data_IF_074504037189
#
_entry.id   IF_074504037189
#
_cell.length_a   1.000
_cell.length_b   1.000
_cell.length_c   1.000
_cell.angle_alpha   90.00
_cell.angle_beta   90.00
_cell.angle_gamma   90.00
#
_symmetry.space_group_name_H-M   'P 1'
#
loop_
_entity.id
_entity.type
_entity.pdbx_description
1 polymer ?
#
# COMPACT_ATOMS: atom_id res chain seq x y z
N UNK A 1 14.64 49.03 -48.96
CA UNK A 1 15.51 48.18 -47.82
C UNK A 1 14.62 48.55 -46.59
N UNK A 2 13.70 47.49 -45.88
CA UNK A 2 13.16 47.95 -44.81
C UNK A 2 12.68 46.41 -44.10
N UNK A 3 13.51 45.91 -43.39
CA UNK A 3 13.02 44.49 -43.23
C UNK A 3 12.26 44.44 -41.78
N UNK A 4 11.12 43.84 -42.08
CA UNK A 4 9.59 43.77 -41.42
C UNK A 4 10.24 42.05 -40.36
N UNK A 5 10.35 42.18 -38.99
CA UNK A 5 11.25 41.28 -38.16
C UNK A 5 9.77 40.74 -38.06
N UNK A 6 9.97 39.14 -38.03
CA UNK A 6 9.50 38.08 -37.33
C UNK A 6 9.30 38.06 -35.93
N UNK A 7 8.28 37.98 -35.10
CA UNK A 7 8.51 37.43 -33.84
C UNK A 7 8.14 36.58 -34.13
N UNK A 8 9.16 35.08 -33.49
CA UNK A 8 8.99 33.84 -33.23
C UNK A 8 8.62 33.89 -31.98
N UNK A 9 7.41 33.42 -30.95
CA UNK A 9 6.92 32.92 -30.69
C UNK A 9 7.67 31.46 -30.32
N UNK A 10 8.44 31.37 -28.76
CA UNK A 10 9.50 30.18 -28.61
C UNK A 10 7.89 29.48 -27.78
N UNK A 11 7.40 28.36 -28.17
CA UNK A 11 6.74 27.50 -27.59
C UNK A 11 7.58 26.29 -26.63
N UNK A 12 7.79 27.33 -25.17
CA UNK A 12 8.39 25.64 -24.23
C UNK A 12 7.42 24.59 -23.82
N UNK A 13 7.46 23.81 -24.38
CA UNK A 13 7.51 22.13 -24.24
C UNK A 13 7.86 21.89 -23.02
N UNK A 14 7.45 21.95 -22.10
CA UNK A 14 8.02 21.14 -20.73
C UNK A 14 7.43 19.69 -21.06
N UNK A 15 8.65 18.69 -21.50
CA UNK A 15 8.80 17.54 -21.63
C UNK A 15 9.30 17.06 -19.79
N UNK A 16 8.34 16.75 -19.28
CA UNK A 16 9.00 15.77 -18.03
C UNK A 16 9.46 14.74 -18.75
N UNK A 17 10.70 14.10 -19.02
CA UNK A 17 10.86 12.92 -19.36
C UNK A 17 11.28 12.07 -17.80
N UNK A 18 10.74 10.77 -17.57
CA UNK A 18 10.89 10.43 -16.73
C UNK A 18 12.58 9.66 -17.51
N UNK A 19 13.17 10.30 -16.57
CA UNK A 19 14.47 9.30 -16.99
C UNK A 19 14.54 7.83 -16.25
N UNK A 20 14.63 6.80 -17.23
CA UNK A 20 14.96 5.72 -16.27
C UNK A 20 16.47 5.83 -15.48
N UNK A 21 15.87 5.68 -14.51
CA UNK A 21 17.10 5.49 -12.95
C UNK A 21 17.47 4.65 -14.11
N UNK A 22 18.79 4.25 -14.26
CA UNK A 22 19.91 3.19 -14.47
C UNK A 22 20.21 2.87 -12.94
N UNK A 23 19.31 1.71 -12.40
CA UNK A 23 19.82 1.54 -11.07
C UNK A 23 20.88 0.69 -11.39
N UNK A 24 22.34 1.56 -10.71
CA UNK A 24 23.57 0.95 -10.51
C UNK A 24 23.36 -0.32 -9.85
N UNK A 25 23.48 -1.66 -10.55
CA UNK A 25 23.40 -3.04 -9.47
C UNK A 25 24.22 -2.87 -8.41
N UNK A 26 23.56 -2.73 -6.90
CA UNK A 26 24.02 -2.93 -5.78
C UNK A 26 24.29 -1.68 -4.99
N UNK A 27 23.84 -0.80 -5.38
CA UNK A 27 23.81 0.67 -4.31
C UNK A 27 22.23 1.42 -4.04
N UNK A 28 22.21 1.54 -2.58
CA UNK A 28 20.59 2.15 -2.23
C UNK A 28 20.35 3.07 -3.10
N UNK A 29 19.14 3.20 -3.23
CA UNK A 29 18.63 4.41 -3.38
C UNK A 29 18.81 5.67 -2.51
N UNK A 30 18.60 6.76 -2.41
CA UNK A 30 18.45 7.79 -1.27
C UNK A 30 16.89 7.53 -0.65
N UNK A 31 17.05 7.78 0.63
CA UNK A 31 15.57 8.16 1.87
C UNK A 31 14.51 8.47 0.68
N UNK A 32 14.69 9.85 0.13
CA UNK A 32 13.67 10.25 -0.69
C UNK A 32 13.21 9.54 -1.95
N UNK A 33 14.51 9.02 -2.71
CA UNK A 33 13.29 7.64 -4.03
C UNK A 33 12.69 6.94 -3.33
N UNK A 34 13.57 6.20 -2.19
CA UNK A 34 12.38 4.85 -1.95
C UNK A 34 11.55 5.28 -1.22
N UNK A 35 11.01 6.23 -0.29
CA UNK A 35 10.09 6.64 -0.04
C UNK A 35 8.63 7.31 -0.94
N UNK A 36 9.21 8.13 -2.00
CA UNK A 36 8.51 8.22 -2.80
C UNK A 36 8.14 7.15 -3.85
N UNK A 37 8.92 6.19 -3.80
CA UNK A 37 8.37 4.87 -4.35
C UNK A 37 7.35 3.63 -3.49
N UNK A 38 7.62 3.83 -2.50
CA UNK A 38 6.73 3.27 -1.49
C UNK A 38 5.64 4.16 -1.07
N UNK A 39 5.12 5.41 -1.23
CA UNK A 39 4.18 6.48 -1.72
C UNK A 39 3.30 6.32 -3.08
N UNK A 40 4.01 5.84 -3.67
CA UNK A 40 3.34 5.56 -5.37
C UNK A 40 3.02 4.22 -5.09
N UNK A 41 3.59 3.31 -4.62
CA UNK A 41 2.77 1.82 -4.42
C UNK A 41 1.62 1.68 -3.47
N UNK A 42 1.96 2.78 -2.54
CA UNK A 42 0.94 2.83 -1.49
C UNK A 42 -0.26 2.72 -1.66
N UNK A 43 -0.61 4.51 -2.80
CA UNK A 43 -1.10 5.33 -3.41
C UNK A 43 -1.75 3.68 -4.04
N UNK A 44 -1.38 3.52 -4.99
CA UNK A 44 -1.94 2.42 -6.08
C UNK A 44 -2.68 1.33 -5.20
N UNK A 45 -2.15 0.50 -3.88
CA UNK A 45 -2.61 -0.66 -3.44
C UNK A 45 -3.92 0.06 -2.59
N UNK A 46 -4.25 1.19 -2.32
CA UNK A 46 -4.77 1.77 -1.50
C UNK A 46 -4.24 1.42 0.36
N UNK A 47 -3.45 1.74 0.39
CA UNK A 47 -2.69 1.74 1.99
C UNK A 47 -2.27 3.00 2.36
N UNK A 48 -2.28 3.31 3.44
CA UNK A 48 -1.98 4.22 3.79
C UNK A 48 -0.23 4.20 3.93
N UNK A 49 0.14 5.79 3.07
CA UNK A 49 1.82 5.69 3.10
C UNK A 49 2.39 5.65 4.18
N UNK A 50 2.06 6.68 5.42
CA UNK A 50 3.00 6.56 6.06
C UNK A 50 2.82 4.96 6.99
N UNK A 51 1.98 4.41 6.99
CA UNK A 51 1.87 2.59 6.74
C UNK A 51 2.91 1.90 6.56
N UNK A 52 2.93 2.34 5.27
CA UNK A 52 4.14 1.00 4.11
C UNK A 52 5.48 1.84 4.50
N UNK A 53 5.63 3.31 4.70
CA UNK A 53 7.15 3.43 4.95
C UNK A 53 7.82 3.18 6.32
N UNK A 54 6.75 3.39 7.24
CA UNK A 54 7.17 2.99 8.56
C UNK A 54 7.49 1.35 8.44
N UNK A 55 6.91 0.36 7.73
CA UNK A 55 7.59 -0.75 7.64
C UNK A 55 8.22 -0.92 6.77
N UNK A 56 8.88 0.23 5.74
CA UNK A 56 10.10 -0.22 5.13
C UNK A 56 11.13 0.36 6.18
N UNK A 57 10.90 1.19 6.81
CA UNK A 57 12.03 1.60 7.72
C UNK A 57 12.56 0.74 9.04
N UNK A 58 11.03 0.32 9.85
CA UNK A 58 11.24 -0.78 10.74
C UNK A 58 11.83 -1.90 10.26
N UNK A 59 11.91 -2.42 8.46
CA UNK A 59 12.11 -3.87 8.30
C UNK A 59 13.40 -3.62 7.77
N UNK A 60 14.07 -2.61 7.13
CA UNK A 60 15.17 -2.40 6.90
C UNK A 60 16.22 -0.91 6.71
N UNK A 61 15.44 -0.04 6.71
CA UNK A 61 15.68 1.54 7.40
C UNK A 61 15.88 1.76 5.68
N UNK A 62 15.12 1.53 4.85
CA UNK A 62 14.82 1.72 3.26
C UNK A 62 16.11 1.15 3.06
N UNK A 63 16.50 0.30 3.02
CA UNK A 63 18.22 -0.25 2.56
C UNK A 63 17.37 -1.73 1.73
N UNK A 64 17.48 -1.97 0.13
CA UNK A 64 17.63 -2.85 -0.28
C UNK A 64 18.80 -3.58 0.03
N UNK A 65 20.06 -3.56 -0.36
CA UNK A 65 21.72 -3.32 -0.04
C UNK A 65 22.60 -3.05 0.97
N UNK A 66 22.93 -4.01 1.62
CA UNK A 66 24.51 -3.87 2.78
C UNK A 66 25.64 -2.90 2.60
N UNK A 67 26.07 -2.64 3.55
CA UNK A 67 27.24 -1.69 2.40
C UNK A 67 28.43 -2.54 1.82
N UNK A 68 28.30 -3.82 1.73
CA UNK A 68 29.01 -4.53 0.52
C UNK A 68 28.39 -4.81 -0.57
N UNK A 69 27.23 -3.94 -0.83
CA UNK A 69 26.38 -3.99 -2.27
C UNK A 69 26.02 -5.30 -2.04
N UNK A 70 25.96 -6.40 -1.27
CA UNK A 70 25.39 -7.61 -1.20
C UNK A 70 23.48 -7.39 -1.37
N UNK A 71 22.45 -8.18 -1.41
CA UNK A 71 21.55 -8.05 -1.08
C UNK A 71 21.01 -7.80 0.47
N UNK A 72 20.02 -7.40 0.92
CA UNK A 72 19.89 -7.57 2.25
C UNK A 72 19.36 -8.45 2.69
N UNK A 73 19.41 -9.65 3.29
CA UNK A 73 18.73 -10.95 3.76
C UNK A 73 18.89 -11.05 5.48
N UNK A 74 17.72 -11.02 6.01
CA UNK A 74 18.00 -11.86 7.29
C UNK A 74 18.12 -12.82 7.40
N UNK A 75 18.90 -13.25 8.65
CA UNK A 75 18.60 -14.74 8.92
C UNK A 75 17.91 -15.86 8.97
N UNK A 76 16.84 -15.25 8.51
CA UNK A 76 15.10 -15.90 8.81
C UNK A 76 15.14 -16.09 6.89
N UNK A 77 16.11 -15.13 6.45
CA UNK A 77 15.37 -15.19 4.32
C UNK A 77 14.86 -14.37 4.23
N UNK A 78 14.36 -13.39 4.88
CA UNK A 78 13.57 -12.32 4.48
C UNK A 78 14.77 -11.29 3.67
N UNK A 79 14.13 -10.20 2.53
CA UNK A 79 15.26 -9.44 1.27
C UNK A 79 14.52 -8.56 1.64
N UNK A 80 15.77 -7.44 1.22
CA UNK A 80 15.60 -6.28 1.04
C UNK A 80 14.56 -5.43 1.97
N UNK A 81 14.11 -4.23 1.19
CA UNK A 81 13.39 -2.99 1.90
C UNK A 81 12.67 -3.41 2.73
N UNK A 82 11.66 -3.95 2.15
CA UNK A 82 10.08 -4.96 2.97
C UNK A 82 10.56 -5.91 3.67
N UNK A 83 11.61 -6.58 3.43
CA UNK A 83 12.24 -7.97 4.26
C UNK A 83 10.92 -9.04 3.67
N UNK A 84 10.08 -9.44 2.55
CA UNK A 84 9.69 -10.08 2.40
C UNK A 84 10.30 -11.48 2.14
N UNK A 85 9.51 -12.36 2.40
CA UNK A 85 10.33 -14.07 2.59
C UNK A 85 10.88 -14.76 1.24
N UNK A 86 12.34 -14.70 1.47
CA UNK A 86 12.69 -15.58 -0.19
C UNK A 86 12.73 -17.08 -0.04
N UNK A 87 11.88 -17.36 0.94
CA UNK A 87 11.71 -18.93 1.15
C UNK A 87 10.01 -19.41 0.71
N UNK A 88 9.19 -17.93 0.29
CA UNK A 88 7.82 -18.02 -0.59
C UNK A 88 8.40 -18.38 -2.08
N UNK A 89 8.05 -19.26 -2.43
CA UNK A 89 8.00 -19.63 -4.51
C UNK A 89 6.77 -18.81 -5.16
N UNK A 90 6.12 -17.79 -4.32
CA UNK A 90 5.22 -16.64 -4.51
C UNK A 90 5.99 -15.57 -5.87
N UNK A 91 7.26 -15.34 -5.18
CA UNK A 91 7.71 -14.42 -5.69
C UNK A 91 9.28 -14.92 -6.40
N UNK A 92 9.29 -13.82 -7.52
CA UNK A 92 10.73 -13.62 -8.27
C UNK A 92 11.89 -13.96 -7.48
N UNK A 93 12.95 -14.79 -6.90
CA UNK A 93 13.76 -14.44 -5.72
C UNK A 93 15.05 -13.18 -6.55
N UNK A 94 15.36 -13.51 -7.67
CA UNK A 94 16.11 -12.76 -8.03
C UNK A 94 15.81 -11.39 -8.37
N UNK A 95 14.54 -11.07 -8.72
CA UNK A 95 13.93 -9.63 -8.50
C UNK A 95 14.22 -9.25 -7.49
N UNK A 96 13.45 -10.03 -6.18
CA UNK A 96 13.15 -9.76 -5.09
C UNK A 96 14.26 -9.05 -3.89
N UNK A 97 15.69 -9.54 -4.56
CA UNK A 97 17.30 -9.62 -4.28
C UNK A 97 17.41 -8.25 -4.67
N UNK A 98 17.41 -7.98 -6.18
CA UNK A 98 18.54 -7.02 -7.02
C UNK A 98 17.04 -5.55 -7.20
N UNK A 99 15.94 -6.05 -7.19
CA UNK A 99 15.31 -4.67 -8.07
C UNK A 99 14.62 -3.73 -6.78
N UNK A 100 14.43 -2.53 -6.03
CA UNK A 100 13.88 -2.37 -5.02
C UNK A 100 12.50 -1.49 -5.49
N UNK A 101 12.08 -1.67 -6.43
CA UNK A 101 10.47 -1.57 -7.01
C UNK A 101 10.29 -3.00 -6.21
N UNK A 102 10.39 -3.93 -6.67
CA UNK A 102 9.42 -5.12 -7.08
C UNK A 102 9.66 -5.79 -5.64
N UNK A 103 10.78 -5.38 -4.55
CA UNK A 103 10.80 -5.64 -3.20
C UNK A 103 9.44 -4.90 -2.44
N UNK A 104 9.33 -3.50 -2.79
CA UNK A 104 8.32 -2.94 -2.07
C UNK A 104 6.88 -3.15 -2.89
N UNK A 105 6.87 -3.43 -3.85
CA UNK A 105 5.53 -4.25 -4.63
C UNK A 105 5.07 -5.70 -3.87
N UNK A 106 6.07 -6.01 -3.85
CA UNK A 106 6.02 -7.35 -2.91
C UNK A 106 5.61 -7.21 -1.47
N UNK A 107 6.42 -6.42 -0.87
CA UNK A 107 6.04 -5.74 0.67
C UNK A 107 4.94 -5.48 0.36
N UNK A 108 4.27 -4.68 -0.45
CA UNK A 108 2.69 -3.97 0.04
C UNK A 108 2.07 -5.05 -0.36
N UNK A 109 2.27 -5.64 -1.60
CA UNK A 109 0.93 -7.08 -1.35
C UNK A 109 0.57 -7.87 -0.18
N UNK A 110 2.03 -8.16 0.23
CA UNK A 110 2.05 -9.22 1.49
C UNK A 110 1.53 -8.36 2.39
N UNK A 111 1.54 -7.24 3.10
CA UNK A 111 0.65 -6.57 3.61
C UNK A 111 -0.77 -6.60 3.31
N UNK A 112 -1.11 -6.43 2.28
CA UNK A 112 -2.48 -6.77 1.93
C UNK A 112 -3.06 -7.99 2.60
N UNK A 113 -2.70 -8.88 2.45
CA UNK A 113 -2.91 -10.35 2.22
C UNK A 113 -2.80 -10.72 3.80
N UNK A 114 -2.13 -9.78 4.28
CA UNK A 114 -2.20 -9.89 6.16
C UNK A 114 -3.69 -9.35 6.40
N UNK A 115 -3.91 -8.00 6.01
CA UNK A 115 -5.15 -6.91 6.11
C UNK A 115 -6.38 -7.87 5.53
N UNK A 116 -6.29 -8.63 4.52
CA UNK A 116 -7.91 -9.41 4.44
C UNK A 116 -7.95 -10.42 5.74
N UNK A 117 -6.48 -10.94 5.47
CA UNK A 117 -6.36 -12.22 6.98
C UNK A 117 -7.02 -11.81 7.97
N UNK A 118 -6.00 -10.59 8.76
CA UNK A 118 -6.87 -10.14 10.01
C UNK A 118 -8.40 -9.48 9.71
N UNK A 119 -8.93 -9.11 8.81
CA UNK A 119 -10.27 -9.08 8.30
C UNK A 119 -11.18 -10.46 8.50
N UNK A 120 -10.44 -11.22 8.29
CA UNK A 120 -11.50 -12.59 8.04
C UNK A 120 -11.29 -13.41 9.59
N UNK A 121 -9.94 -13.46 10.13
CA UNK A 121 -9.66 -13.91 10.70
C UNK A 121 -9.40 -13.46 12.33
N UNK A 122 -8.96 -12.44 12.62
CA UNK A 122 -8.86 -11.27 13.77
C UNK A 122 -9.75 -10.86 14.57
N UNK A 123 -9.92 -9.99 15.80
CA UNK A 123 -10.33 -9.04 16.07
C UNK A 123 -10.62 -7.81 15.00
N UNK A 124 -11.61 -7.45 14.80
CA UNK A 124 -11.24 -5.94 13.66
C UNK A 124 -11.70 -4.72 14.40
N UNK A 125 -11.12 -3.63 14.51
CA UNK A 125 -11.19 -2.65 15.08
C UNK A 125 -11.98 -1.52 13.98
N UNK A 126 -13.14 -1.05 14.39
CA UNK A 126 -13.86 -0.14 14.28
C UNK A 126 -15.02 -1.31 12.93
N UNK A 127 -15.04 -0.39 11.81
CA UNK A 127 -16.15 -0.88 10.43
C UNK A 127 -14.60 -1.21 9.37
N UNK A 128 -13.57 -1.31 9.87
CA UNK A 128 -12.58 -1.84 9.34
C UNK A 128 -11.61 -1.06 8.20
N UNK A 129 -12.82 0.03 7.66
CA UNK A 129 -11.99 1.46 7.10
C UNK A 129 -10.37 1.37 6.81
N UNK A 130 -9.95 0.97 5.25
CA UNK A 130 -8.47 1.13 5.28
C UNK A 130 -8.09 2.26 5.51
N UNK A 131 -8.70 3.42 5.06
CA UNK A 131 -8.50 4.78 5.69
C UNK A 131 -8.37 5.40 6.83
N UNK A 132 -8.20 4.63 8.14
CA UNK A 132 -8.05 5.09 9.77
C UNK A 132 -7.00 4.05 9.97
N UNK A 133 -5.61 4.68 10.28
CA UNK A 133 -5.09 4.20 10.58
C UNK A 133 -4.48 3.29 11.73
N UNK A 134 -5.29 3.43 12.96
CA UNK A 134 -5.27 2.23 13.64
C UNK A 134 -6.28 1.55 13.49
N UNK A 135 -7.23 1.00 12.08
CA UNK A 135 -7.75 -0.02 11.74
C UNK A 135 -6.48 -1.26 11.72
N UNK A 136 -5.49 -0.82 11.07
CA UNK A 136 -3.94 -1.79 10.84
C UNK A 136 -3.52 -2.78 11.82
N UNK A 137 -3.64 -2.11 13.09
CA UNK A 137 -3.06 -2.67 14.16
C UNK A 137 -3.19 -4.33 14.10
N UNK A 138 -3.69 -5.34 13.63
CA UNK A 138 -3.22 -6.42 13.48
C UNK A 138 -2.57 -7.17 12.26
N UNK A 139 -3.26 -6.10 11.23
CA UNK A 139 -2.78 -6.66 9.92
C UNK A 139 -0.91 -6.20 9.94
N UNK A 140 -0.29 -5.56 11.16
CA UNK A 140 0.75 -4.83 11.61
C UNK A 140 1.55 -6.02 12.17
N UNK A 141 0.49 -6.70 13.40
CA UNK A 141 0.47 -7.53 14.11
C UNK A 141 1.54 -8.87 13.01
N UNK A 142 0.39 -9.29 11.98
CA UNK A 142 0.68 -10.24 11.19
C UNK A 142 1.28 -9.99 10.74
N UNK A 143 1.84 -8.88 9.92
CA UNK A 143 3.27 -8.76 9.09
C UNK A 143 4.38 -9.07 9.44
N UNK A 144 4.63 -9.07 10.82
CA UNK A 144 5.63 -9.03 11.67
C UNK A 144 5.68 -11.18 12.07
N UNK A 145 4.97 -11.57 11.58
CA UNK A 145 4.66 -13.03 12.01
C UNK A 145 3.72 -13.85 13.07
N UNK A 146 2.56 -12.58 13.68
CA UNK A 146 1.81 -13.61 14.95
C UNK A 146 2.45 -13.69 15.82
N UNK A 147 3.67 -13.27 16.32
CA UNK A 147 4.57 -13.84 17.42
C UNK A 147 3.80 -13.29 18.91
N UNK A 148 3.88 -13.65 19.97
CA UNK A 148 3.81 -13.69 21.61
C UNK A 148 4.27 -12.54 21.75
N UNK A 149 5.69 -12.17 21.83
CA UNK A 149 6.47 -10.66 21.59
C UNK A 149 5.64 -9.66 21.05
N UNK A 150 4.90 -9.58 20.22
CA UNK A 150 4.09 -8.53 19.82
C UNK A 150 2.72 -8.32 20.09
N UNK A 151 2.47 -9.01 21.36
CA UNK A 151 1.41 -8.75 22.19
C UNK A 151 1.70 -7.48 23.22
N UNK A 152 0.88 -6.32 23.51
CA UNK A 152 1.87 -5.21 24.47
C UNK A 152 1.07 -5.64 26.02
N UNK A 153 0.67 -6.49 26.23
CA UNK A 153 -0.05 -7.16 27.14
C UNK A 153 1.32 -7.51 28.33
N UNK A 154 2.20 -8.54 27.36
CA UNK A 154 3.42 -9.10 27.11
C UNK A 154 4.57 -8.31 26.92
N UNK A 155 4.47 -7.61 26.38
CA UNK A 155 5.95 -6.97 25.58
C UNK A 155 5.26 -5.42 25.94
N UNK A 156 5.06 -4.71 27.08
CA UNK A 156 4.78 -3.30 26.79
C UNK A 156 5.80 -2.35 25.91
N UNK A 157 5.40 -1.10 25.15
CA UNK A 157 5.99 -0.34 24.43
C UNK A 157 6.90 -1.01 23.67
N UNK A 158 7.30 -2.20 23.16
CA UNK A 158 8.29 -3.04 22.55
C UNK A 158 7.32 -3.82 21.61
N UNK A 159 6.12 -3.89 21.34
CA UNK A 159 6.01 -4.81 20.12
C UNK A 159 5.77 -4.14 18.54
N UNK A 160 6.03 -4.37 17.46
CA UNK A 160 6.39 -4.02 16.28
C UNK A 160 5.42 -3.31 15.94
N UNK A 161 4.14 -3.44 16.55
CA UNK A 161 3.39 -2.22 15.88
C UNK A 161 3.54 -0.64 16.74
N UNK A 162 4.00 -0.43 18.14
CA UNK A 162 4.43 0.25 18.73
C UNK A 162 6.13 1.27 18.10
N UNK A 163 6.77 0.21 17.11
CA UNK A 163 7.96 0.39 16.49
C UNK A 163 7.55 1.30 15.32
N UNK A 164 6.11 1.04 14.55
CA UNK A 164 5.75 1.45 13.20
C UNK A 164 5.36 2.92 13.75
N UNK A 165 4.40 3.10 15.25
CA UNK A 165 3.59 3.81 15.69
C UNK A 165 4.84 4.76 15.81
N UNK A 166 6.34 4.63 16.27
CA UNK A 166 7.23 5.92 16.86
C UNK A 166 7.63 5.99 15.44
N UNK A 167 8.15 5.17 14.71
CA UNK A 167 8.52 5.70 13.49
C UNK A 167 7.82 6.42 12.99
N UNK A 168 6.48 6.04 12.54
CA UNK A 168 5.08 7.09 11.68
C UNK A 168 5.12 8.45 12.88
N UNK A 169 5.83 8.77 13.76
CA UNK A 169 5.53 10.18 14.29
C UNK A 169 6.97 10.30 13.96
N UNK A 170 8.16 9.75 14.56
CA UNK A 170 9.25 10.78 14.88
C UNK A 170 9.75 10.94 13.09
N UNK A 171 9.62 10.29 12.26
CA UNK A 171 10.20 10.49 10.71
C UNK A 171 8.85 11.16 9.76
N UNK A 172 7.58 11.02 9.91
CA UNK A 172 6.92 11.76 9.41
C UNK A 172 6.12 12.43 9.94
N UNK A 173 5.82 12.79 11.17
CA UNK A 173 5.13 13.66 11.79
C UNK A 173 3.78 12.81 12.63
N UNK A 174 3.66 11.81 12.15
CA UNK A 174 1.80 11.38 11.95
C UNK A 174 1.72 10.40 13.06
N UNK A 175 1.01 10.74 14.26
CA UNK A 175 0.24 10.04 15.32
C UNK A 175 -0.52 9.44 14.92
N UNK A 176 -0.20 8.01 16.08
CA UNK A 176 -1.45 6.54 15.91
C UNK A 176 -2.01 6.45 16.87
N UNK A 177 -2.91 6.15 17.46
CA UNK A 177 -3.37 5.93 18.95
C UNK A 177 -3.38 4.51 18.93
N UNK A 178 -2.42 4.53 19.98
CA UNK A 178 -2.19 3.19 20.51
C UNK A 178 -4.18 2.48 20.99
N UNK A 179 -3.72 0.92 20.75
CA UNK A 179 -5.36 0.15 20.58
C UNK A 179 -5.20 0.34 22.44
N UNK A 180 -6.29 0.37 23.07
CA UNK A 180 -6.53 0.33 24.51
C UNK A 180 -6.01 -1.10 25.07
N UNK A 181 -5.10 -1.84 25.63
CA UNK A 181 -4.88 -2.93 25.78
C UNK A 181 -5.40 -3.81 26.26
N UNK A 182 -6.85 -3.52 26.97
CA UNK A 182 -7.76 -4.29 27.72
C UNK A 182 -8.85 -5.26 26.25
N UNK A 183 -8.60 -4.58 25.56
CA UNK A 183 -9.33 -5.06 24.46
C UNK A 183 -8.63 -6.27 23.97
N UNK A 184 -6.70 -6.09 24.00
CA UNK A 184 -5.85 -7.55 23.91
C UNK A 184 -5.93 -8.26 25.17
N UNK A 185 -5.67 -9.61 24.39
CA UNK A 185 -5.40 -11.17 25.18
C UNK A 185 -4.07 -10.83 25.96
N UNK A 186 -4.22 -10.71 27.54
CA UNK A 186 -3.43 -11.22 28.60
C UNK A 186 -1.75 -11.64 28.16
N UNK A 187 -2.26 -13.10 26.91
CA UNK A 187 -1.38 -13.89 26.43
C UNK A 187 -1.19 -14.30 25.06
N UNK A 188 -0.55 -14.74 23.88
CA UNK A 188 -0.74 -14.95 23.49
C UNK A 188 -0.95 -14.52 22.20
N UNK A 189 -1.70 -14.70 20.68
CA UNK A 189 -2.08 -13.84 19.82
C UNK A 189 -3.70 -13.41 19.67
N UNK A 190 -3.81 -13.03 18.60
CA UNK A 190 -5.07 -12.29 18.17
C UNK A 190 -5.99 -13.59 18.30
N UNK A 191 -7.40 -13.81 18.24
CA UNK A 191 -7.94 -14.99 17.56
C UNK A 191 -9.15 -14.02 17.30
N UNK A 192 -9.98 -14.74 16.13
CA UNK A 192 -10.96 -14.13 16.11
C UNK A 192 -11.89 -13.56 16.66
N UNK A 193 -13.25 -13.23 16.54
CA UNK A 193 -14.54 -12.97 16.62
C UNK A 193 -14.98 -11.64 18.13
N UNK A 194 -13.82 -10.85 18.31
CA UNK A 194 -13.88 -9.61 18.69
C UNK A 194 -14.10 -8.21 17.85
N UNK A 195 -15.18 -7.84 18.11
CA UNK A 195 -14.74 -6.42 17.97
C UNK A 195 -14.48 -5.41 18.30
N UNK A 196 -13.50 -4.54 17.95
CA UNK A 196 -12.70 -3.48 18.98
C UNK A 196 -13.26 -1.69 18.33
N UNK A 197 -14.26 -1.18 19.19
CA UNK A 197 -14.28 0.08 19.10
C UNK A 197 -13.09 0.45 18.57
N UNK A 198 -13.22 2.16 17.09
CA UNK A 198 -12.39 3.07 16.60
C UNK A 198 -11.68 3.71 17.87
N UNK A 199 -10.58 3.63 18.32
CA UNK A 199 -10.46 4.99 19.66
C UNK A 199 -10.85 6.35 19.09
N UNK A 200 -11.52 7.24 19.91
CA UNK A 200 -12.14 8.14 20.22
C UNK A 200 -10.86 9.15 19.17
N UNK A 201 -9.90 9.27 19.54
CA UNK A 201 -8.35 9.65 18.75
C UNK A 201 -8.26 8.89 17.77
N UNK A 202 -8.34 9.06 16.41
CA UNK A 202 -7.91 8.59 15.41
C UNK A 202 -7.87 9.39 13.95
N UNK A 203 -6.99 8.74 13.56
CA UNK A 203 -6.66 9.36 11.99
C UNK A 203 -6.59 9.55 10.95
N UNK A 204 -7.27 9.76 10.38
CA UNK A 204 -7.09 9.30 8.60
C UNK A 204 -5.40 8.89 7.86
N UNK A 205 -5.39 7.88 6.99
CA UNK A 205 -4.60 7.84 5.85
C UNK A 205 -4.81 9.07 5.07
N UNK A 206 -3.86 8.71 3.71
CA UNK A 206 -3.86 9.08 2.33
C UNK A 206 -4.44 8.25 1.49
N UNK A 207 -5.23 7.21 0.93
CA UNK A 207 -5.97 6.33 0.46
C UNK A 207 -6.71 7.52 -0.76
N UNK A 208 -6.12 7.25 -1.59
CA UNK A 208 -7.25 8.28 -2.79
C UNK A 208 -8.77 7.43 -2.73
N UNK A 209 -9.73 8.31 -2.65
CA UNK A 209 -10.99 8.31 -3.04
C UNK A 209 -11.39 9.01 -4.27
N UNK A 210 -12.53 8.27 -5.09
CA UNK A 210 -13.24 8.61 -6.30
C UNK A 210 -14.39 8.81 -6.57
N UNK A 211 -15.19 10.01 -7.03
CA UNK A 211 -16.69 10.22 -7.16
C UNK A 211 -17.17 9.85 -8.34
N UNK A 212 -18.20 9.57 -8.77
CA UNK A 212 -18.91 9.19 -9.56
C UNK A 212 -18.70 10.55 -10.86
N UNK A 213 -18.74 10.06 -12.02
CA UNK A 213 -17.93 10.80 -12.67
C UNK A 213 -16.43 11.20 -13.12
N UNK A 214 -15.63 10.29 -12.21
CA UNK A 214 -14.34 10.70 -12.54
C UNK A 214 -13.83 9.43 -13.66
N UNK A 215 -12.84 9.77 -14.43
CA UNK A 215 -12.23 8.91 -15.38
C UNK A 215 -10.58 7.90 -14.23
N UNK A 216 -11.09 6.72 -14.50
CA UNK A 216 -9.86 6.15 -13.51
C UNK A 216 -9.13 4.62 -14.70
N UNK A 217 -7.91 4.44 -14.13
CA UNK A 217 -7.28 3.32 -14.87
C UNK A 217 -6.99 1.62 -14.25
N UNK A 218 -6.78 0.96 -14.70
CA UNK A 218 -6.40 -0.06 -14.19
C UNK A 218 -4.58 -0.22 -13.90
N UNK A 219 -4.70 0.37 -12.66
CA UNK A 219 -2.71 0.78 -12.88
C UNK A 219 -2.18 -0.25 -11.48
N UNK A 220 -1.66 -1.16 -11.32
CA UNK A 220 -1.09 -2.23 -10.59
C UNK A 220 -1.26 -3.68 -10.60
N UNK A 221 -2.26 -4.50 -10.58
CA UNK A 221 -2.73 -5.69 -10.89
C UNK A 221 -2.60 -5.51 -12.92
N UNK A 222 -2.03 -7.06 -13.25
CA UNK A 222 -2.63 -7.13 -14.73
C UNK A 222 -3.98 -7.43 -14.89
N UNK A 223 -4.92 -7.93 -14.18
CA UNK A 223 -6.05 -8.21 -14.03
C UNK A 223 -7.14 -7.72 -12.86
N UNK A 224 -7.88 -7.33 -13.05
CA UNK A 224 -8.74 -6.54 -11.97
C UNK A 224 -10.37 -7.55 -12.15
N UNK A 225 -11.06 -7.81 -11.13
CA UNK A 225 -12.03 -8.55 -10.83
C UNK A 225 -13.24 -7.16 -11.07
N UNK A 226 -14.32 -7.75 -11.87
CA UNK A 226 -15.32 -7.08 -12.19
C UNK A 226 -16.20 -7.64 -11.44
N UNK A 227 -16.90 -7.61 -10.24
CA UNK A 227 -18.25 -8.00 -9.71
C UNK A 227 -19.66 -7.92 -9.89
N UNK A 228 -20.46 -8.74 -9.31
CA UNK A 228 -21.86 -7.95 -9.40
C UNK A 228 -22.44 -7.15 -8.41
N UNK A 229 -21.23 -7.36 -7.19
CA UNK A 229 -21.63 -6.39 -6.13
C UNK A 229 -20.42 -6.43 -5.29
N UNK A 230 -20.42 -5.41 -3.89
CA UNK A 230 -19.11 -5.19 -3.44
C UNK A 230 -18.71 -6.39 -2.68
N UNK A 231 -17.94 -6.90 -3.07
CA UNK A 231 -17.32 -8.22 -2.45
C UNK A 231 -18.06 -9.75 -3.05
N UNK A 232 -18.49 -9.46 -4.12
CA UNK A 232 -19.58 -10.25 -4.65
C UNK A 232 -18.68 -11.12 -5.53
N UNK A 233 -19.76 -11.90 -6.78
CA UNK A 233 -18.94 -12.99 -7.48
C UNK A 233 -18.06 -12.44 -8.62
N UNK A 234 -17.28 -12.71 -9.33
CA UNK A 234 -16.60 -12.36 -10.29
C UNK A 234 -17.42 -12.78 -11.95
N UNK A 235 -18.03 -11.31 -12.46
CA UNK A 235 -18.59 -11.35 -13.83
C UNK A 235 -17.76 -11.23 -14.73
N UNK A 236 -16.26 -11.06 -14.44
CA UNK A 236 -15.74 -10.15 -15.95
C UNK A 236 -14.03 -10.02 -15.42
N UNK A 237 -13.39 -9.82 -16.10
CA UNK A 237 -12.01 -8.93 -15.57
C UNK A 237 -11.75 -7.84 -16.84
N UNK A 238 -10.60 -7.27 -15.67
CA UNK A 238 -10.44 -5.74 -16.83
C UNK A 238 -8.62 -5.96 -16.88
N UNK A 239 -8.60 -5.83 -17.86
CA UNK A 239 -6.92 -5.72 -17.98
C UNK A 239 -6.02 -3.98 -17.37
N UNK A 240 -5.13 -4.56 -16.63
CA UNK A 240 -4.36 -3.15 -16.41
C UNK A 240 -4.31 -2.00 -18.03
N UNK A 241 -4.47 -1.00 -17.61
CA UNK A 241 -4.51 -0.21 -18.73
C UNK A 241 -6.10 0.13 -19.37
N UNK A 242 -7.16 -0.55 -19.03
CA UNK A 242 -8.03 -0.13 -19.47
C UNK A 242 -9.12 1.05 -18.55
N UNK A 243 -9.43 2.12 -19.28
CA UNK A 243 -9.94 3.00 -18.94
C UNK A 243 -11.57 2.89 -18.36
N UNK A 244 -11.96 3.54 -17.14
CA UNK A 244 -13.35 3.01 -16.88
C UNK A 244 -13.86 4.43 -16.19
N UNK A 245 -15.21 4.34 -16.48
CA UNK A 245 -16.01 5.96 -15.07
C UNK A 245 -16.67 5.20 -14.29
N UNK A 246 -16.05 5.99 -12.89
CA UNK A 246 -16.69 5.68 -11.72
C UNK A 246 -18.04 6.15 -11.60
N UNK A 247 -19.53 5.01 -11.30
CA UNK A 247 -20.83 5.52 -11.38
C UNK A 247 -21.19 5.61 -10.09
N UNK A 248 -20.61 4.80 -9.11
CA UNK A 248 -21.06 4.84 -7.67
C UNK A 248 -20.13 4.79 -6.52
N UNK A 249 -20.02 5.02 -5.66
CA UNK A 249 -19.24 4.94 -4.31
C UNK A 249 -18.26 5.92 -3.96
N UNK A 250 -17.24 5.34 -2.70
CA UNK A 250 -16.76 4.44 -2.43
C UNK A 250 -18.01 3.59 -1.46
N UNK A 251 -18.24 2.45 -1.87
CA UNK A 251 -18.64 1.35 -1.20
C UNK A 251 -17.66 0.44 -0.07
N UNK A 252 -17.88 0.49 1.35
CA UNK A 252 -16.33 -0.22 2.43
C UNK A 252 -17.46 -1.43 2.31
N UNK A 253 -16.69 -2.83 2.05
CA UNK A 253 -16.88 -4.02 2.44
C UNK A 253 -15.54 -4.83 2.81
N UNK A 254 -15.85 -4.97 3.50
CA UNK A 254 -14.42 -6.19 4.37
C UNK A 254 -13.28 -5.58 4.37
N UNK A 255 -13.33 -4.87 4.91
CA UNK A 255 -12.16 -3.46 4.70
C UNK A 255 -11.61 -3.25 3.36
N UNK A 256 -12.27 -2.94 2.55
CA UNK A 256 -11.68 -2.60 0.85
C UNK A 256 -13.23 -1.96 0.51
N UNK A 257 -12.88 -0.48 0.01
CA UNK A 257 -13.57 0.42 -0.96
C UNK A 257 -13.76 -0.25 -2.41
N UNK A 258 -14.98 -0.54 -2.49
CA UNK A 258 -15.87 -1.06 -3.82
C UNK A 258 -16.28 0.35 -4.84
N UNK A 259 -16.11 0.58 -5.63
CA UNK A 259 -16.36 1.11 -6.90
C UNK A 259 -17.47 0.71 -8.19
N UNK A 260 -18.31 1.34 -8.15
CA UNK A 260 -19.48 0.45 -9.43
C UNK A 260 -18.69 1.59 -10.33
N UNK A 261 -18.47 0.97 -11.70
CA UNK A 261 -18.21 1.01 -12.72
C UNK A 261 -18.63 0.94 -13.81
N UNK A 262 -18.38 2.04 -15.21
CA UNK A 262 -18.41 1.63 -16.60
C UNK A 262 -17.64 1.42 -17.19
N UNK A 263 -17.17 0.29 -17.96
CA UNK A 263 -15.52 0.07 -18.75
C UNK A 263 -15.78 0.79 -19.88
N UNK A 264 -14.45 1.39 -20.37
CA UNK A 264 -14.67 1.81 -21.96
C UNK A 264 -14.70 0.99 -23.21
N UNK A 265 -15.07 1.25 -23.82
CA UNK A 265 -15.21 0.38 -24.96
C UNK A 265 -16.12 -0.56 -25.00
N UNK A 266 -16.56 -1.47 -24.03
CA UNK A 266 -17.59 -2.14 -24.04
C UNK A 266 -18.26 -1.72 -22.92
N UNK A 267 -19.80 -2.05 -23.18
CA UNK A 267 -20.92 -1.26 -22.34
C UNK A 267 -21.00 -2.25 -20.84
N UNK A 268 -19.98 -2.85 -20.92
CA UNK A 268 -20.11 -3.75 -19.64
C UNK A 268 -20.12 -3.41 -18.28
N UNK A 269 -21.08 -3.11 -17.09
CA UNK A 269 -21.00 -2.60 -15.70
C UNK A 269 -21.23 -3.49 -14.69
N UNK A 270 -20.54 -2.67 -13.49
CA UNK A 270 -19.70 -3.61 -12.94
C UNK A 270 -18.96 -3.08 -11.40
N UNK A 271 -18.83 -3.76 -10.01
CA UNK A 271 -17.92 -3.48 -9.03
C UNK A 271 -16.70 -3.63 -8.88
N UNK A 272 -15.62 -2.86 -8.87
CA UNK A 272 -14.22 -3.26 -8.76
C UNK A 272 -13.62 -2.78 -7.33
N UNK A 273 -12.50 -3.34 -6.98
CA UNK A 273 -11.23 -3.13 -5.69
C UNK A 273 -11.27 -1.37 -5.87
N UNK A 274 -11.33 -0.35 -4.80
CA UNK A 274 -10.52 0.53 -4.82
C UNK A 274 -8.85 0.86 -5.14
N UNK A 275 -8.05 -0.74 -5.00
CA UNK A 275 -6.69 -0.75 -4.65
C UNK A 275 -6.93 -1.06 -6.67
N UNK A 276 -5.61 -0.79 -7.11
CA UNK A 276 -5.06 -1.05 -8.13
C UNK A 276 -5.64 0.28 -9.62
N UNK A 277 -6.22 1.38 -8.81
CA UNK A 277 -6.33 2.40 -9.64
C UNK A 277 -5.39 3.67 -9.73
N UNK A 278 -5.56 4.45 -10.88
CA UNK A 278 -4.90 5.52 -11.08
C UNK A 278 -5.94 6.85 -11.53
N UNK A 279 -6.32 7.86 -11.02
CA UNK A 279 -7.15 9.11 -11.65
C UNK A 279 -6.90 9.03 -13.48
N UNK A 280 -6.97 9.35 -14.26
CA UNK A 280 -7.07 10.20 -15.59
C UNK A 280 -7.17 11.15 -15.29
N UNK A 281 -6.21 12.23 -15.48
CA UNK A 281 -6.32 13.60 -15.17
C UNK A 281 -6.73 14.04 -16.83
N UNK A 282 -7.92 14.69 -16.86
CA UNK A 282 -8.50 15.73 -18.23
C UNK A 282 -7.78 16.39 -18.36
N UNK A 283 -6.39 16.58 -19.32
CA UNK A 283 -5.36 17.33 -20.29
C UNK A 283 -6.01 17.80 -21.36
#
# INVERSE_FOLDING_TARGET
MKKKSASILLFCVLVFGFTSVAISANENLSRKEVEALVEEIATKRGIPSVILKSIASVESSLAQFNRDGKPKVSRGGNIGIMQVSGRNKKYDLAKLKNDPLYNIESGADHLLEKWKWANEKMPQIGNMDPNILEHWYFALWAYNGLLERNNPNVNYNKTYQDKIYQVALKEYGQKITPIDRKYISKKGVPKKGKKIPTPKVHHKGDILTYSPGDKVVVDGNNLLLLLNKPAGKEIGRIKKGTSMTILEGPVLNSGFYFYKVQVDGNKDTGWIYGNWLSKIDNT
#
